data_IF_354506594460
#
_entry.id   IF_354506594460
#
_cell.length_a   1.000
_cell.length_b   1.000
_cell.length_c   1.000
_cell.angle_alpha   90.00
_cell.angle_beta   90.00
_cell.angle_gamma   90.00
#
_symmetry.space_group_name_H-M   'P 1'
#
loop_
_entity.id
_entity.type
_entity.pdbx_description
1 polymer ?
#
# COMPACT_ATOMS: atom_id res chain seq x y z
N UNK A 1 -5.52 -14.82 -6.44
CA UNK A 1 -4.94 -15.69 -7.99
C UNK A 1 -3.57 -16.05 -7.81
N UNK A 2 -3.34 -17.24 -8.34
CA UNK A 2 -2.10 -18.11 -8.16
C UNK A 2 -1.06 -17.46 -9.53
N UNK A 3 0.05 -17.05 -9.55
CA UNK A 3 1.38 -16.82 -10.49
C UNK A 3 1.97 -17.82 -10.67
N UNK A 4 2.06 -18.26 -12.23
CA UNK A 4 3.10 -19.02 -12.85
C UNK A 4 4.67 -19.17 -12.42
N UNK A 5 4.84 -17.68 -12.34
CA UNK A 5 6.34 -17.19 -12.22
C UNK A 5 6.44 -15.46 -11.24
N UNK A 6 7.12 -14.96 -11.01
CA UNK A 6 7.25 -13.64 -10.12
C UNK A 6 6.96 -12.53 -11.27
N UNK A 7 6.01 -12.45 -10.81
CA UNK A 7 5.12 -11.04 -12.03
C UNK A 7 5.63 -9.28 -11.56
N UNK A 8 6.43 -9.44 -10.36
CA UNK A 8 6.53 -8.45 -9.41
C UNK A 8 5.04 -7.48 -9.26
N UNK A 9 4.81 -6.66 -7.77
CA UNK A 9 4.06 -5.73 -7.37
C UNK A 9 2.57 -5.63 -8.28
N UNK A 10 3.34 -4.75 -9.31
CA UNK A 10 2.26 -4.43 -10.36
C UNK A 10 1.90 -5.27 -11.06
N UNK A 11 2.21 -6.04 -11.74
CA UNK A 11 2.04 -7.40 -12.52
C UNK A 11 1.14 -8.17 -12.07
N UNK A 12 1.45 -8.44 -10.44
CA UNK A 12 0.38 -9.37 -9.79
C UNK A 12 -0.53 -8.52 -9.77
N UNK A 13 -1.22 -7.12 -9.32
CA UNK A 13 -2.12 -6.85 -9.11
C UNK A 13 -3.12 -6.54 -10.23
N UNK A 14 -2.31 -6.16 -11.65
CA UNK A 14 -2.81 -6.14 -12.59
C UNK A 14 -3.30 -7.46 -13.45
N UNK A 15 -2.54 -8.93 -12.95
CA UNK A 15 -3.12 -10.27 -13.19
C UNK A 15 -4.43 -10.81 -12.15
N UNK A 16 -4.31 -10.07 -10.80
CA UNK A 16 -5.43 -9.93 -10.42
C UNK A 16 -6.76 -9.48 -10.29
N UNK A 17 -6.85 -8.16 -10.94
CA UNK A 17 -7.94 -7.45 -11.13
C UNK A 17 -8.95 -7.73 -11.96
N UNK A 18 -8.72 -8.56 -12.72
CA UNK A 18 -9.61 -9.58 -13.96
C UNK A 18 -10.09 -10.48 -13.33
N UNK A 19 -10.03 -10.91 -12.15
CA UNK A 19 -10.72 -11.78 -10.67
C UNK A 19 -11.40 -11.43 -10.16
N UNK A 20 -11.72 -10.13 -10.59
CA UNK A 20 -12.27 -8.81 -8.65
C UNK A 20 -13.59 -8.13 -10.56
N UNK A 21 -14.19 -7.57 -8.82
CA UNK A 21 -15.64 -7.11 -9.49
C UNK A 21 -15.66 -5.54 -9.06
N UNK A 22 -16.72 -4.54 -8.94
CA UNK A 22 -16.48 -3.32 -8.91
C UNK A 22 -16.03 -2.63 -9.28
N UNK A 23 -15.83 -1.20 -9.30
CA UNK A 23 -14.94 0.14 -9.87
C UNK A 23 -14.16 0.23 -9.02
N UNK A 24 -14.17 0.13 -7.57
CA UNK A 24 -12.89 0.06 -6.60
C UNK A 24 -12.81 -0.64 -5.98
N UNK A 25 -11.46 -1.31 -5.54
CA UNK A 25 -10.85 -2.63 -5.51
C UNK A 25 -10.01 -2.33 -4.03
N UNK A 26 -10.19 -3.18 -3.14
CA UNK A 26 -9.34 -3.02 -1.88
C UNK A 26 -8.21 -3.98 -2.16
N UNK A 27 -6.86 -3.41 -1.92
CA UNK A 27 -5.63 -4.02 -2.17
C UNK A 27 -4.84 -3.95 -0.94
N UNK A 28 -4.40 -5.42 -0.58
CA UNK A 28 -3.46 -5.61 0.77
C UNK A 28 -2.38 -6.50 0.32
N UNK A 29 -1.12 -6.15 1.01
CA UNK A 29 -0.15 -6.74 0.92
C UNK A 29 -0.18 -8.05 1.77
N UNK A 30 0.28 -9.37 1.64
CA UNK A 30 -0.08 -10.52 2.01
C UNK A 30 0.82 -10.64 3.37
N UNK A 31 1.72 -9.66 3.52
CA UNK A 31 2.74 -10.03 4.71
C UNK A 31 2.72 -9.22 5.65
N UNK A 32 1.63 -8.31 5.52
CA UNK A 32 1.41 -6.86 6.54
C UNK A 32 0.35 -7.10 7.21
N UNK A 33 -0.04 -7.30 8.72
CA UNK A 33 -0.59 -6.81 9.59
C UNK A 33 -1.14 -5.35 9.66
N UNK A 34 -1.72 -4.44 9.60
CA UNK A 34 -1.89 -3.57 9.93
C UNK A 34 -3.60 -3.21 9.91
N UNK A 35 -4.20 -3.08 10.68
CA UNK A 35 -5.69 -2.97 10.94
C UNK A 35 -6.31 -1.51 11.73
N UNK A 36 -5.85 -1.26 10.37
CA UNK A 36 -6.59 0.02 9.74
C UNK A 36 -8.06 0.38 9.53
N UNK A 37 -8.65 1.42 10.21
CA UNK A 37 -10.17 1.53 9.90
C UNK A 37 -10.43 1.55 8.40
N UNK A 38 -11.26 0.93 7.53
CA UNK A 38 -10.99 0.61 6.24
C UNK A 38 -12.11 1.64 5.77
N UNK A 39 -13.58 1.96 6.77
CA UNK A 39 -14.23 2.59 6.45
C UNK A 39 -13.90 3.94 6.46
N UNK A 40 -12.97 4.68 7.23
CA UNK A 40 -12.07 5.83 7.32
C UNK A 40 -11.57 5.95 5.43
N UNK A 41 -10.79 5.05 5.80
CA UNK A 41 -10.30 4.97 4.17
C UNK A 41 -10.77 5.17 3.18
N UNK A 42 -11.98 4.15 3.05
CA UNK A 42 -12.89 4.30 1.86
C UNK A 42 -13.78 5.44 1.68
N UNK A 43 -13.97 6.62 2.70
CA UNK A 43 -14.44 8.20 3.09
C UNK A 43 -13.65 8.97 2.12
N UNK A 44 -12.10 8.74 2.30
CA UNK A 44 -11.76 9.77 1.99
C UNK A 44 -11.58 9.11 0.31
N UNK A 45 -11.08 8.26 -0.08
CA UNK A 45 -11.26 7.39 -1.44
C UNK A 45 -12.35 8.20 -2.08
N UNK A 46 -13.92 7.79 -1.47
CA UNK A 46 -15.05 8.13 -2.55
C UNK A 46 -15.10 9.80 -1.92
N UNK A 47 -14.80 10.71 -1.62
CA UNK A 47 -15.18 11.82 -1.23
C UNK A 47 -14.67 13.09 -2.46
N UNK A 48 -14.17 12.62 -2.89
CA UNK A 48 -14.05 13.53 -4.33
C UNK A 48 -13.55 12.24 -5.71
N UNK A 49 -13.62 10.85 -5.78
CA UNK A 49 -13.70 10.20 -6.51
C UNK A 49 -12.24 10.13 -6.65
N UNK A 50 -11.68 9.73 -6.06
CA UNK A 50 -10.02 9.93 -5.82
C UNK A 50 -9.62 8.54 -6.76
N UNK A 51 -8.91 8.40 -7.75
CA UNK A 51 -8.76 7.17 -8.11
C UNK A 51 -7.59 6.05 -7.39
N UNK A 52 -6.69 6.68 -6.55
CA UNK A 52 -5.80 6.01 -5.83
C UNK A 52 -5.91 6.44 -4.53
N UNK A 53 -5.94 5.83 -3.04
CA UNK A 53 -5.74 5.94 -1.61
C UNK A 53 -4.80 5.24 -1.22
N UNK A 54 -4.26 5.59 -0.73
CA UNK A 54 -2.94 4.65 0.23
C UNK A 54 -3.15 4.95 1.91
N UNK A 55 -3.10 4.14 2.36
CA UNK A 55 -3.18 3.46 4.26
C UNK A 55 -1.52 3.89 4.32
N UNK A 56 -0.97 5.00 5.80
CA UNK A 56 -0.05 5.59 5.46
C UNK A 56 0.46 4.99 7.19
N UNK A 57 1.56 4.67 7.69
CA UNK A 57 1.91 4.20 8.80
C UNK A 57 2.86 5.56 8.86
N UNK A 58 3.27 5.99 10.37
CA UNK A 58 4.16 6.90 11.01
C UNK A 58 5.09 5.80 12.05
N UNK A 59 6.17 5.88 11.34
CA UNK A 59 7.14 5.13 11.71
C UNK A 59 9.00 5.60 12.56
N UNK A 60 9.27 5.22 13.32
CA UNK A 60 10.54 5.72 14.03
C UNK A 60 11.83 4.63 13.70
N UNK A 61 13.12 5.26 13.63
CA UNK A 61 14.13 4.49 13.92
C UNK A 61 14.37 3.44 12.49
N UNK A 62 14.09 3.88 11.62
CA UNK A 62 13.65 2.57 10.73
C UNK A 62 14.82 2.52 9.04
N UNK A 63 15.31 1.80 8.20
CA UNK A 63 15.93 1.77 7.19
C UNK A 63 14.88 1.07 6.44
N UNK A 64 14.09 -0.05 6.29
CA UNK A 64 14.03 -1.18 5.68
C UNK A 64 12.46 -0.68 4.11
N UNK A 65 11.79 0.58 4.99
CA UNK A 65 11.14 0.77 3.92
C UNK A 65 11.40 2.64 3.51
N UNK A 66 10.75 2.93 2.17
CA UNK A 66 10.68 3.89 1.32
C UNK A 66 9.72 5.00 2.31
N UNK A 67 10.09 6.19 2.19
CA UNK A 67 9.21 7.43 2.69
C UNK A 67 8.49 7.99 1.75
N UNK A 68 7.16 8.56 2.25
CA UNK A 68 6.02 8.81 1.97
C UNK A 68 6.00 10.33 2.65
N UNK A 69 5.84 11.37 1.86
CA UNK A 69 5.44 12.91 2.21
C UNK A 69 3.94 13.01 1.79
N UNK A 70 3.58 13.75 2.65
CA UNK A 70 2.19 14.14 2.09
C UNK A 70 2.19 15.79 2.18
N UNK A 71 1.13 16.18 1.50
CA UNK A 71 1.02 18.18 0.89
C UNK A 71 -0.98 18.02 1.33
N UNK A 72 -1.31 17.72 2.28
CA UNK A 72 -2.43 17.98 2.63
C UNK A 72 -3.00 16.35 2.70
N UNK A 73 -4.17 15.64 2.38
CA UNK A 73 -4.13 14.23 1.44
C UNK A 73 -3.54 14.08 0.60
N UNK A 74 -2.58 14.92 0.00
CA UNK A 74 -1.83 14.66 -1.50
C UNK A 74 -0.45 13.75 -1.49
N UNK A 75 -0.32 12.93 -1.80
CA UNK A 75 0.84 12.12 -1.80
C UNK A 75 1.76 13.19 -2.41
N UNK A 76 3.43 13.59 -2.22
CA UNK A 76 3.64 15.16 -2.71
C UNK A 76 5.38 14.20 -3.30
N UNK A 77 5.66 13.07 -2.71
CA UNK A 77 6.97 12.07 -2.98
C UNK A 77 6.70 10.66 -2.25
N UNK A 78 7.50 9.90 -3.15
CA UNK A 78 7.43 8.17 -2.28
C UNK A 78 9.44 8.63 -2.58
N UNK A 79 10.31 8.33 -1.33
CA UNK A 79 11.68 8.32 -1.42
C UNK A 79 12.25 6.79 -1.20
N UNK A 80 12.88 6.63 -1.76
CA UNK A 80 13.66 5.56 -1.61
C UNK A 80 14.50 4.91 -0.29
N UNK A 81 14.63 3.36 0.15
CA UNK A 81 14.80 2.90 1.65
C UNK A 81 16.33 3.73 1.81
N UNK A 82 15.98 4.59 3.07
CA UNK A 82 17.54 4.64 4.11
C UNK A 82 16.98 5.27 5.24
N UNK A 83 18.22 5.37 6.54
CA UNK A 83 17.81 5.75 7.37
C UNK A 83 17.37 6.74 7.76
N UNK A 84 16.09 6.72 8.78
CA UNK A 84 15.44 7.70 9.16
C UNK A 84 14.77 7.54 10.07
N UNK A 85 14.88 8.79 11.03
CA UNK A 85 14.43 9.10 12.28
C UNK A 85 12.79 8.97 12.66
N UNK A 86 12.09 9.31 11.82
CA UNK A 86 10.87 9.36 11.70
C UNK A 86 10.26 9.97 10.42
N UNK A 87 9.28 8.96 10.11
CA UNK A 87 8.76 9.51 8.55
C UNK A 87 7.47 8.72 8.29
N UNK A 88 6.39 8.91 7.00
CA UNK A 88 5.50 8.14 7.23
C UNK A 88 5.63 6.84 5.96
N UNK A 89 5.25 5.97 5.85
CA UNK A 89 5.60 5.00 5.17
C UNK A 89 4.76 4.27 4.30
N UNK A 90 4.65 3.46 2.98
CA UNK A 90 3.15 3.49 2.51
C UNK A 90 2.95 1.62 3.63
N UNK A 91 1.77 1.35 4.00
CA UNK A 91 1.58 0.50 4.93
C UNK A 91 0.98 -0.95 4.14
N UNK A 92 1.04 -0.82 2.69
CA UNK A 92 0.76 -2.24 1.78
C UNK A 92 -0.75 -2.17 1.54
N UNK A 93 -2.28 -1.05 1.60
CA UNK A 93 -3.00 -0.95 1.91
C UNK A 93 -3.68 0.01 0.79
N UNK A 94 -4.72 -0.51 -0.12
CA UNK A 94 -4.67 0.43 -1.35
C UNK A 94 -6.34 0.74 -1.12
N UNK A 95 -7.04 1.75 -1.63
CA UNK A 95 -7.83 1.64 -2.31
C UNK A 95 -7.90 2.24 -3.65
N UNK A 96 -8.19 1.91 -5.00
CA UNK A 96 -7.51 1.77 -6.13
C UNK A 96 -8.97 1.39 -7.04
N UNK A 97 -9.14 2.45 -8.04
CA UNK A 97 -10.49 2.22 -9.17
C UNK A 97 -10.03 1.78 -10.15
N UNK A 98 -10.23 0.47 -10.37
CA UNK A 98 -10.24 -0.69 -11.01
C UNK A 98 -9.56 -0.13 -12.59
N UNK A 99 -10.07 1.16 -13.40
CA UNK A 99 -9.84 1.65 -14.71
C UNK A 99 -8.45 2.29 -14.83
N UNK A 100 -7.79 2.64 -13.62
CA UNK A 100 -6.57 2.73 -13.74
C UNK A 100 -5.31 2.20 -13.78
N UNK A 101 -5.71 0.65 -13.13
CA UNK A 101 -4.65 -0.32 -13.05
C UNK A 101 -4.91 -0.81 -14.79
N UNK A 102 -6.15 -1.09 -14.95
CA UNK A 102 -6.41 -1.62 -16.51
C UNK A 102 -5.57 -0.72 -17.37
N UNK A 103 -5.82 0.61 -17.32
CA UNK A 103 -5.07 1.66 -18.43
C UNK A 103 -3.50 1.63 -18.38
N UNK A 104 -2.91 1.47 -17.52
CA UNK A 104 -1.89 1.19 -17.34
C UNK A 104 -0.83 0.11 -18.34
N UNK A 105 -0.19 1.10 -19.16
CA UNK A 105 0.40 0.40 -20.67
C UNK A 105 1.80 -0.37 -19.99
N UNK A 106 1.42 -1.26 -19.33
CA UNK A 106 3.29 -1.85 -18.96
C UNK A 106 3.83 -3.13 -19.22
N UNK A 107 4.80 -3.57 -19.19
CA UNK A 107 4.87 -4.84 -19.24
C UNK A 107 4.65 -5.54 -18.39
N UNK A 108 4.59 -7.15 -18.80
CA UNK A 108 4.10 -7.95 -17.44
C UNK A 108 4.78 -8.07 -16.84
N UNK A 109 5.90 -7.67 -16.37
CA UNK A 109 6.68 -8.44 -14.78
C UNK A 109 7.17 -6.65 -14.49
N UNK A 110 6.57 -5.71 -13.19
CA UNK A 110 6.54 -4.18 -12.80
C UNK A 110 6.41 -3.92 -11.57
N UNK A 111 7.38 -3.41 -10.69
CA UNK A 111 6.33 -3.04 -9.34
C UNK A 111 5.84 -1.85 -9.46
N UNK A 112 4.57 -1.97 -8.31
CA UNK A 112 3.89 -0.68 -8.18
C UNK A 112 4.31 0.59 -8.03
N UNK A 113 5.25 0.46 -6.83
CA UNK A 113 5.41 1.27 -6.44
C UNK A 113 6.15 1.93 -7.19
N UNK A 114 8.06 1.09 -7.26
CA UNK A 114 8.97 2.15 -8.45
C UNK A 114 8.42 2.49 -9.97
N UNK A 115 7.83 1.03 -10.26
CA UNK A 115 7.34 2.06 -11.84
C UNK A 115 6.16 2.61 -11.98
N UNK A 116 5.27 2.38 -10.91
CA UNK A 116 3.98 3.43 -10.93
C UNK A 116 3.73 4.85 -10.00
N UNK A 117 3.94 4.33 -8.53
CA UNK A 117 3.55 5.26 -7.87
C UNK A 117 4.81 6.50 -7.46
N UNK A 118 5.96 6.08 -8.02
CA UNK A 118 6.98 6.67 -7.71
C UNK A 118 7.29 7.97 -9.35
N UNK A 119 7.13 7.15 -9.96
CA UNK A 119 6.82 7.79 -11.45
C UNK A 119 5.76 8.45 -11.79
N UNK A 120 4.46 8.54 -11.39
CA UNK A 120 3.16 8.99 -11.78
C UNK A 120 2.98 10.25 -10.04
N UNK A 121 3.46 10.32 -8.99
CA UNK A 121 3.12 11.05 -7.55
C UNK A 121 3.15 12.55 -8.33
N UNK A 122 3.87 13.08 -9.11
CA UNK A 122 4.35 14.04 -9.83
C UNK A 122 2.57 15.05 -10.31
N UNK A 123 1.97 13.70 -10.73
CA UNK A 123 0.64 14.31 -11.22
C UNK A 123 -0.69 14.33 -10.42
N UNK A 124 -0.34 14.26 -9.27
CA UNK A 124 -0.58 14.59 -7.98
C UNK A 124 -2.29 14.17 -7.49
N UNK A 125 -2.37 12.58 -8.58
CA UNK A 125 -3.47 11.92 -8.29
C UNK A 125 -3.39 10.92 -6.99
N UNK A 126 -1.95 10.38 -6.44
CA UNK A 126 -2.46 9.38 -5.09
C UNK A 126 -2.00 10.04 -3.59
N UNK A 127 -3.52 9.83 -3.25
CA UNK A 127 -4.26 9.88 -1.63
C UNK A 127 -3.13 9.09 -0.91
N UNK A 128 -3.28 9.75 0.33
CA UNK A 128 -2.72 8.97 1.52
C UNK A 128 -4.01 9.28 3.22
N UNK A 129 -3.76 8.77 4.02
CA UNK A 129 -4.71 8.78 4.91
C UNK A 129 -3.48 8.09 5.74
N UNK A 130 -3.34 8.39 7.39
CA UNK A 130 -2.13 8.42 8.52
C UNK A 130 -2.96 7.39 9.09
N UNK A 131 -2.65 6.24 9.40
CA UNK A 131 -3.12 5.45 10.56
C UNK A 131 -2.32 5.38 12.12
N UNK A 132 -2.36 5.35 12.95
CA UNK A 132 -1.63 5.21 14.49
C UNK A 132 -1.74 3.43 14.38
N UNK A 133 -2.39 2.47 13.83
CA UNK A 133 -2.62 1.13 14.49
C UNK A 133 -1.52 0.15 14.09
N UNK A 134 -1.27 -0.93 14.91
CA UNK A 134 -0.40 -1.91 15.06
C UNK A 134 0.28 -1.89 13.51
N UNK A 135 1.65 -1.73 13.25
CA UNK A 135 1.87 -2.14 11.86
C UNK A 135 3.06 -3.84 12.32
N UNK A 136 2.86 -4.69 11.73
CA UNK A 136 3.57 -6.09 11.87
C UNK A 136 4.08 -6.06 10.52
N UNK A 137 5.10 -6.45 10.06
CA UNK A 137 5.62 -7.07 8.29
C UNK A 137 6.06 -8.29 8.86
N UNK A 138 5.73 -9.30 8.72
CA UNK A 138 6.39 -10.57 8.98
C UNK A 138 7.54 -11.02 8.09
N UNK A 139 7.69 -10.42 6.90
CA UNK A 139 9.16 -10.40 6.62
C UNK A 139 10.08 -9.85 7.16
N UNK A 140 9.96 -9.45 8.47
CA UNK A 140 11.33 -9.22 9.36
C UNK A 140 11.20 -10.37 10.38
N UNK A 141 11.82 -10.98 10.73
CA UNK A 141 12.47 -12.20 11.73
C UNK A 141 11.47 -11.49 13.16
N UNK A 142 11.91 -10.38 13.62
CA UNK A 142 11.43 -10.04 14.88
C UNK A 142 9.74 -10.07 14.87
N UNK A 143 9.07 -8.87 13.91
CA UNK A 143 7.98 -8.86 13.23
C UNK A 143 6.95 -10.22 13.72
N UNK A 144 7.57 -10.99 12.97
CA UNK A 144 7.39 -12.82 12.31
C UNK A 144 6.91 -13.65 13.93
N UNK A 145 8.23 -13.18 15.03
CA UNK A 145 7.71 -13.18 16.87
C UNK A 145 7.12 -12.92 17.06
N UNK A 146 6.41 -11.57 17.25
CA UNK A 146 6.08 -10.59 17.66
C UNK A 146 4.45 -11.16 17.14
N UNK A 147 4.19 -11.12 16.01
CA UNK A 147 2.87 -11.48 15.18
C UNK A 147 2.59 -13.10 16.32
N UNK A 148 3.31 -14.09 16.45
CA UNK A 148 2.58 -15.25 16.92
C UNK A 148 2.26 -14.99 18.23
N UNK A 149 2.94 -13.79 18.93
CA UNK A 149 2.26 -13.44 20.24
C UNK A 149 0.92 -12.45 20.35
N UNK A 150 0.92 -11.59 19.44
CA UNK A 150 -0.17 -10.75 19.30
C UNK A 150 -1.87 -11.17 18.50
N UNK A 151 -1.20 -12.24 17.58
CA UNK A 151 -2.50 -12.54 17.09
C UNK A 151 -2.69 -14.30 17.58
N UNK A 152 -1.76 -14.52 18.07
CA UNK A 152 -2.09 -15.89 18.83
C UNK A 152 -3.55 -15.53 19.93
N UNK A 153 -3.94 -14.55 20.46
CA UNK A 153 -4.37 -14.05 21.46
C UNK A 153 -5.62 -13.32 21.01
N UNK A 154 -5.95 -13.14 19.54
CA UNK A 154 -6.95 -12.42 19.03
C UNK A 154 -7.96 -13.64 19.05
N UNK A 155 -9.14 -13.90 19.71
CA UNK A 155 -10.27 -14.35 19.87
C UNK A 155 -11.20 -14.30 18.53
N UNK A 156 -11.38 -15.57 18.10
CA UNK A 156 -12.27 -15.66 16.51
C UNK A 156 -13.45 -15.36 16.63
#
# INVERSE_FOLDING_TARGET
AIEEKPLGTGGALKYAIGKTAGSDILVVNGDTYFPVDIEKLWNLHTSKNYIFTIALKKMKNFSRYGTVKLKGETIASFNEKKYCSEGLINGGIYLINRSFIESLEMLEIFSLEKDVLMKKVSEGVFKGLEFDDTFIDIGIPEDYSRAKLLLGNIDC
#
